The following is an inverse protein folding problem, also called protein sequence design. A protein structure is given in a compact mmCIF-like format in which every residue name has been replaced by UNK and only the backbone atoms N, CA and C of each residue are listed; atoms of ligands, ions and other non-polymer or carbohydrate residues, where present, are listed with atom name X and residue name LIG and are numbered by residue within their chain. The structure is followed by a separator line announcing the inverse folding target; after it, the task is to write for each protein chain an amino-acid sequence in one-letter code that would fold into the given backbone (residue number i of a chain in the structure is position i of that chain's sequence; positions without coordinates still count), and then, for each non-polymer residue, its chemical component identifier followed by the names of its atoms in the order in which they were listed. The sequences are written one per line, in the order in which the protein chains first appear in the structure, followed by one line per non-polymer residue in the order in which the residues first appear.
data_IF_230375642676
#
_entry.id   IF_230375642676
#
_cell.length_a   1.000
_cell.length_b   1.000
_cell.length_c   1.000
_cell.angle_alpha   90.00
_cell.angle_beta   90.00
_cell.angle_gamma   90.00
#
_symmetry.space_group_name_H-M   'P 1'
#
loop_
_entity.id
_entity.type
_entity.pdbx_description
1 polymer ?
#
# COMPACT_ATOMS: atom_id res chain seq x y z
N UNK A 1 -0.29 -7.58 23.94
CA UNK A 1 -1.44 -7.34 22.37
C UNK A 1 -0.74 -7.18 21.40
N UNK A 2 -0.96 -7.54 20.87
CA UNK A 2 -0.31 -7.69 18.92
C UNK A 2 -0.80 -6.00 18.35
N UNK A 3 0.38 -5.43 18.22
CA UNK A 3 -0.24 -4.27 17.79
C UNK A 3 -0.36 -4.48 15.77
N UNK A 4 -1.45 -4.10 16.19
CA UNK A 4 -2.73 -4.40 14.34
C UNK A 4 -2.18 -3.21 13.55
N UNK A 5 -1.88 -3.09 13.10
CA UNK A 5 -2.20 -2.10 11.48
C UNK A 5 -2.90 -1.49 10.77
N UNK A 6 -3.78 -0.73 10.78
CA UNK A 6 -5.07 -0.75 9.37
C UNK A 6 -4.30 -0.44 8.30
N UNK A 7 -4.63 -1.64 7.42
CA UNK A 7 -3.98 -0.71 5.53
C UNK A 7 -5.67 -0.36 4.92
N UNK A 8 -5.87 1.25 5.21
CA UNK A 8 -7.03 1.17 3.96
C UNK A 8 -6.41 1.42 2.44
N UNK A 9 -7.00 0.55 1.99
CA UNK A 9 -7.07 0.21 0.41
C UNK A 9 -8.10 -0.41 -0.36
N UNK A 10 -7.81 -0.56 -1.43
CA UNK A 10 -8.86 -1.25 -2.26
C UNK A 10 -8.14 -3.10 -2.79
N UNK A 11 -9.08 -3.97 -2.82
CA UNK A 11 -7.79 -5.08 -3.71
C UNK A 11 -7.78 -4.83 -4.93
N UNK A 12 -8.40 -3.93 -5.42
CA UNK A 12 -8.13 -3.61 -7.22
C UNK A 12 -7.76 -2.85 -7.10
N UNK A 13 -6.93 -1.97 -6.01
CA UNK A 13 -5.88 -0.94 -6.16
C UNK A 13 -4.48 -1.30 -6.47
N UNK A 14 -3.61 -1.25 -7.23
CA UNK A 14 -1.81 -1.48 -7.85
C UNK A 14 -1.37 -1.21 -6.63
N UNK A 15 -1.53 0.09 -6.15
CA UNK A 15 -0.54 0.59 -4.98
C UNK A 15 -0.81 -0.36 -3.19
N UNK A 16 -2.15 -0.24 -3.38
CA UNK A 16 -2.26 -1.27 -2.07
C UNK A 16 -2.03 -2.63 -2.05
N UNK A 17 -1.90 -3.33 -3.26
CA UNK A 17 -1.22 -4.44 -3.27
C UNK A 17 0.51 -4.20 -3.09
N UNK A 18 0.74 -3.64 -2.99
CA UNK A 18 2.62 -3.23 -2.94
C UNK A 18 2.62 -3.44 -1.48
N UNK A 19 1.70 -2.74 -0.84
CA UNK A 19 1.88 -2.85 1.09
C UNK A 19 0.94 -3.61 1.51
N UNK A 20 0.54 -3.98 0.80
CA UNK A 20 -0.22 -5.62 1.60
C UNK A 20 0.51 -6.68 1.30
N UNK A 21 1.39 -6.99 0.35
CA UNK A 21 2.56 -7.70 0.00
C UNK A 21 3.48 -7.67 0.69
N UNK A 22 4.15 -6.45 1.27
CA UNK A 22 5.64 -6.14 2.42
C UNK A 22 4.50 -6.24 3.32
N UNK A 23 3.68 -6.19 3.99
CA UNK A 23 3.25 -6.66 5.32
C UNK A 23 3.10 -7.93 5.47
N UNK A 24 2.33 -8.57 4.46
CA UNK A 24 2.58 -9.64 4.75
C UNK A 24 3.84 -10.32 4.26
N UNK A 25 4.88 -10.77 3.83
CA UNK A 25 5.92 -10.77 3.59
C UNK A 25 6.85 -10.20 4.88
N UNK A 26 6.80 -9.50 5.85
CA UNK A 26 7.07 -9.11 6.87
C UNK A 26 6.81 -10.00 8.06
N UNK A 27 5.49 -10.50 7.75
CA UNK A 27 4.35 -11.42 8.76
C UNK A 27 3.72 -9.85 9.66
N UNK A 28 3.56 -9.31 9.55
CA UNK A 28 3.02 -7.91 10.45
C UNK A 28 1.56 -8.48 10.12
N UNK A 29 1.39 -8.06 11.44
CA UNK A 29 -0.64 -8.33 11.32
C UNK A 29 -1.29 -6.87 11.41
N UNK A 30 -2.03 -6.94 10.37
CA UNK A 30 -2.89 -6.21 9.61
C UNK A 30 -4.13 -6.24 9.47
N UNK A 31 -4.94 -5.22 9.50
CA UNK A 31 -6.58 -5.24 8.83
C UNK A 31 -6.75 -4.47 7.55
N UNK A 32 -7.33 -5.03 6.63
CA UNK A 32 -7.40 -4.24 5.27
C UNK A 32 -9.24 -3.47 5.42
N UNK A 33 -9.09 -2.60 5.09
CA UNK A 33 -10.26 -1.80 5.01
C UNK A 33 -10.36 -0.64 4.11
N UNK A 34 -11.78 -0.53 3.60
CA UNK A 34 -11.90 0.15 2.36
C UNK A 34 -11.80 2.03 2.62
N UNK A 35 -11.74 2.39 1.39
CA UNK A 35 -11.75 4.15 2.00
C UNK A 35 -13.15 4.28 2.12
N UNK A 36 -14.32 3.99 1.59
CA UNK A 36 -15.39 4.26 1.86
C UNK A 36 -15.89 4.09 3.36
N UNK A 37 -14.96 3.66 4.20
CA UNK A 37 -15.47 3.86 5.72
C UNK A 37 -15.56 4.93 6.13
N UNK A 38 -16.54 5.26 7.41
CA UNK A 38 -16.43 6.28 7.94
C UNK A 38 -15.14 7.05 8.57
N UNK A 39 -14.60 5.64 9.23
CA UNK A 39 -13.53 6.62 10.13
C UNK A 39 -11.88 7.11 9.02
N UNK A 40 -12.12 6.05 7.48
CA UNK A 40 -10.97 7.10 6.96
C UNK A 40 -11.57 8.13 7.02
N UNK A 41 -12.92 8.64 6.12
CA UNK A 41 -12.84 9.80 5.87
C UNK A 41 -13.26 10.42 6.98
N UNK A 42 -13.18 10.80 8.32
CA UNK A 42 -13.57 11.50 9.41
C UNK A 42 -12.02 11.29 9.91
N UNK A 43 -11.20 10.72 9.81
CA UNK A 43 -9.97 10.93 10.56
C UNK A 43 -8.73 10.36 9.60
N UNK A 44 -8.60 9.85 8.94
CA UNK A 44 -7.27 9.07 8.30
C UNK A 44 -7.17 9.94 6.96
N UNK A 45 -8.26 10.59 6.51
CA UNK A 45 -8.26 11.70 5.58
C UNK A 45 -7.96 12.93 5.47
N UNK A 46 -8.97 13.33 6.52
CA UNK A 46 -7.91 14.51 6.79
C UNK A 46 -6.48 14.34 7.99
N UNK A 47 -6.00 13.90 8.37
CA UNK A 47 -4.59 13.80 8.98
C UNK A 47 -3.49 13.78 7.81
N UNK A 48 -3.88 13.21 7.01
CA UNK A 48 -3.30 12.77 5.47
C UNK A 48 -3.13 14.00 4.45
N UNK A 49 -4.08 14.35 4.58
CA UNK A 49 -4.49 15.53 3.65
C UNK A 49 -5.01 14.94 2.49
N UNK A 50 -4.88 13.93 2.03
CA UNK A 50 -5.07 13.01 1.07
C UNK A 50 -5.78 12.37 0.58
N UNK A 51 -6.77 12.17 -0.34
CA UNK A 51 -7.73 10.64 -0.47
C UNK A 51 -7.30 9.48 -0.96
N UNK A 52 -5.96 9.57 -1.55
CA UNK A 52 -5.42 8.51 -2.10
C UNK A 52 -4.58 7.63 -1.48
N UNK A 53 -4.98 6.38 -2.25
CA UNK A 53 -4.85 5.44 -1.00
C UNK A 53 -3.49 3.96 -2.09
N UNK A 54 -2.80 3.76 -1.46
CA UNK A 54 -3.09 3.06 -0.08
C UNK A 54 -2.54 4.20 1.16
N UNK A 55 -3.33 4.31 2.28
CA UNK A 55 -2.62 4.53 3.77
C UNK A 55 -3.22 3.83 4.38
N UNK A 56 -1.48 4.05 5.80
CA UNK A 56 -2.22 3.21 6.73
C UNK A 56 -1.68 3.73 8.31
N UNK A 57 -2.67 3.19 8.92
CA UNK A 57 -3.40 3.60 10.30
C UNK A 57 -2.25 2.81 10.90
N UNK A 58 -1.15 3.58 12.09
CA UNK A 58 -0.07 2.53 12.85
C UNK A 58 -0.78 2.57 14.27
N UNK A 59 -0.90 1.35 15.11
CA UNK A 59 -1.19 1.15 16.56
C UNK A 59 -1.36 2.38 17.26
N UNK A 60 -0.43 2.92 17.66
CA UNK A 60 0.03 4.36 17.75
C UNK A 60 -0.93 5.79 17.37
N UNK A 61 -1.57 5.20 16.21
CA UNK A 61 -2.48 6.29 15.47
C UNK A 61 -2.13 7.60 14.75
N UNK A 62 -0.63 7.13 14.16
CA UNK A 62 0.02 8.11 13.50
C UNK A 62 -0.63 7.39 11.39
N UNK A 63 -0.76 8.31 10.93
CA UNK A 63 -1.41 8.21 9.61
C UNK A 63 -0.57 7.76 8.47
N UNK A 64 0.16 7.65 7.87
CA UNK A 64 1.54 7.39 6.08
C UNK A 64 0.53 6.87 5.34
N UNK A 65 0.57 8.08 4.63
CA UNK A 65 0.68 8.22 2.97
C UNK A 65 0.98 8.13 2.02
N UNK A 66 1.10 7.25 0.77
CA UNK A 66 1.57 6.57 -0.15
C UNK A 66 2.18 5.24 0.47
N UNK A 67 2.52 4.39 -0.82
CA UNK A 67 2.98 3.37 -0.51
C UNK A 67 4.55 3.43 -0.20
N UNK A 68 5.91 4.19 -0.99
CA UNK A 68 7.04 4.18 -0.50
C UNK A 68 6.87 5.07 0.85
N UNK A 69 6.20 5.75 0.79
CA UNK A 69 6.52 5.68 2.99
C UNK A 69 5.76 5.23 3.87
N UNK A 70 4.98 4.33 3.27
CA UNK A 70 4.78 2.67 4.06
C UNK A 70 5.69 1.67 4.67
N UNK A 71 6.13 1.57 2.93
CA UNK A 71 6.98 0.35 3.17
C UNK A 71 8.50 1.37 3.66
N UNK A 72 9.04 2.15 3.48
CA UNK A 72 10.03 2.82 4.54
C UNK A 72 9.75 2.97 5.91
N UNK A 73 8.76 3.32 6.45
CA UNK A 73 8.13 3.12 8.13
C UNK A 73 8.05 1.28 8.17
N UNK A 74 8.18 0.44 7.61
CA UNK A 74 8.14 -0.71 8.33
C UNK A 74 9.19 -1.04 7.72
N UNK A 75 10.31 -0.94 7.00
CA UNK A 75 11.95 -1.44 7.23
C UNK A 75 12.38 -0.67 7.98
N UNK A 76 11.56 0.23 8.60
CA UNK A 76 12.45 0.74 9.82
C UNK A 76 11.70 0.41 10.92
N UNK A 77 10.93 0.04 10.97
CA UNK A 77 10.29 -0.57 12.29
C UNK A 77 10.13 -1.73 12.74
N UNK A 78 10.44 -2.25 11.42
CA UNK A 78 10.76 -4.09 11.71
C UNK A 78 11.76 -4.67 10.22
N UNK A 79 13.11 -4.26 10.83
CA UNK A 79 14.19 -4.50 10.27
C UNK A 79 14.23 -6.01 9.41
N UNK A 80 13.87 -7.08 10.88
CA UNK A 80 13.74 -8.50 10.38
C UNK A 80 13.17 -9.01 8.53
N UNK A 81 14.10 -9.63 8.01
CA UNK A 81 13.79 -10.07 6.76
C UNK A 81 13.31 -8.61 5.84
N UNK A 82 14.54 -7.92 5.72
CA UNK A 82 15.10 -6.86 4.75
C UNK A 82 13.84 -6.95 3.40
N UNK A 83 13.63 -5.98 3.01
CA UNK A 83 13.14 -6.07 1.33
C UNK A 83 14.22 -4.92 0.89
N UNK A 84 15.09 -4.27 1.14
CA UNK A 84 16.28 -3.46 0.41
C UNK A 84 17.67 -4.58 1.05
N UNK A 85 18.70 -4.72 0.01
CA UNK A 85 19.33 -5.53 0.47
C UNK A 85 21.32 -4.08 1.01
N UNK A 86 21.48 -4.87 1.17
CA UNK A 86 22.79 -3.97 1.88
C UNK A 86 23.30 -2.84 1.24
N UNK A 87 23.88 -3.88 0.16
CA UNK A 87 24.79 -3.09 -0.91
C UNK A 87 24.32 -1.80 -1.84
N UNK A 88 25.03 -0.71 -1.83
CA UNK A 88 24.20 0.47 -2.53
C UNK A 88 23.92 -0.31 -3.91
N UNK A 89 24.63 -0.68 -4.66
CA UNK A 89 24.59 -0.90 -5.76
C UNK A 89 23.45 -1.91 -6.27
N UNK A 90 22.68 -2.84 -5.29
CA UNK A 90 21.69 -3.50 -5.17
C UNK A 90 20.58 -3.05 -5.02
N UNK A 91 20.69 -1.54 -4.10
CA UNK A 91 19.61 -0.86 -3.73
C UNK A 91 19.07 -0.13 -4.47
N UNK A 92 20.26 0.27 -4.90
CA UNK A 92 20.22 1.08 -6.91
C UNK A 92 19.11 0.26 -7.78
N UNK A 93 19.59 -0.95 -7.84
CA UNK A 93 18.64 -1.79 -8.80
C UNK A 93 17.22 -2.12 -8.16
N UNK A 94 17.28 -2.14 -7.14
CA UNK A 94 15.71 -2.24 -6.08
C UNK A 94 14.96 -0.85 -6.86
N UNK A 95 15.09 -0.07 -6.38
CA UNK A 95 14.70 1.37 -6.08
C UNK A 95 14.75 1.77 -7.83
N UNK A 96 15.38 1.40 -9.01
CA UNK A 96 15.01 1.58 -10.61
C UNK A 96 13.80 0.16 -11.08
N UNK A 97 14.06 -0.90 -10.27
CA UNK A 97 12.42 -2.00 -10.26
C UNK A 97 11.36 -1.37 -9.56
N UNK A 98 11.59 -0.64 -8.44
CA UNK A 98 10.47 0.00 -7.62
C UNK A 98 9.89 1.08 -8.63
N UNK A 99 10.57 1.90 -9.53
CA UNK A 99 10.51 3.15 -10.30
C UNK A 99 9.57 2.63 -11.88
N UNK A 100 10.41 1.72 -11.79
CA UNK A 100 9.82 1.11 -13.24
C UNK A 100 8.06 0.37 -12.62
N UNK A 101 8.34 -0.24 -12.22
CA UNK A 101 6.96 -1.43 -11.04
C UNK A 101 5.47 -0.01 -10.96
N UNK A 102 6.03 1.15 -10.22
CA UNK A 102 5.07 2.10 -9.72
C UNK A 102 4.59 2.94 -11.02
N UNK A 103 5.63 3.53 -11.56
CA UNK A 103 5.41 4.12 -12.72
C UNK A 103 5.18 3.71 -14.52
N UNK A 104 6.13 2.52 -14.61
CA UNK A 104 6.38 2.28 -15.77
C UNK A 104 4.64 0.99 -15.88
N UNK A 105 4.47 0.01 -14.89
CA UNK A 105 3.75 -0.44 -15.55
C UNK A 105 2.01 -0.12 -14.59
N UNK A 106 1.94 1.00 -14.51
CA UNK A 106 0.55 1.53 -14.13
C UNK A 106 -0.76 1.39 -14.35
N UNK A 107 0.08 1.87 -15.95
CA UNK A 107 -0.75 1.62 -17.08
C UNK A 107 -1.68 0.23 -17.75
N UNK A 108 -0.83 -0.68 -17.50
CA UNK A 108 -1.09 -2.09 -17.66
C UNK A 108 -2.39 -2.42 -17.01
N UNK A 109 -1.56 -1.86 -15.91
CA UNK A 109 -2.97 -2.21 -14.48
C UNK A 109 -4.04 -1.30 -14.33
N UNK A 110 -4.22 -0.36 -15.00
CA UNK A 110 -5.24 0.19 -15.37
C UNK A 110 -5.97 -0.03 -16.22
N UNK A 111 -5.21 -0.75 -17.71
CA UNK A 111 -5.97 -0.96 -18.91
C UNK A 111 -6.49 -2.90 -18.15
N UNK A 112 -6.23 -3.42 -17.72
CA UNK A 112 -6.53 -4.77 -17.10
C UNK A 112 -7.94 -4.42 -15.96
N UNK A 113 -7.71 -2.96 -15.13
CA UNK A 113 -8.87 -2.66 -14.45
C UNK A 113 -10.30 -2.55 -14.78
N UNK A 114 -9.77 -1.43 -16.16
CA UNK A 114 -10.72 -0.92 -16.67
C UNK A 114 -11.52 -1.41 -18.03
N UNK A 115 -10.90 -2.31 -18.84
CA UNK A 115 -11.20 -2.33 -20.36
C UNK A 115 -11.69 -3.46 -20.27
N UNK A 116 -11.60 -4.47 -19.36
CA UNK A 116 -11.81 -5.85 -19.33
C UNK A 116 -13.11 -5.92 -18.68
N UNK A 117 -14.58 -5.40 -19.86
CA UNK A 117 -16.08 -6.14 -19.06
C UNK A 117 -16.12 -7.53 -17.70
N UNK A 118 -14.81 -8.27 -17.92
CA UNK A 118 -15.20 -8.99 -16.89
C UNK A 118 -14.88 -8.86 -15.40
N UNK A 119 -14.17 -7.68 -15.24
CA UNK A 119 -13.15 -7.30 -14.20
C UNK A 119 -14.10 -6.06 -13.68
N UNK A 120 -15.39 -5.63 -14.26
CA UNK A 120 -16.13 -4.12 -14.07
C UNK A 120 -16.80 -4.29 -13.00
N UNK A 121 -17.53 -5.34 -12.59
CA UNK A 121 -18.24 -5.47 -11.91
C UNK A 121 -17.49 -5.90 -10.58
N UNK A 122 -16.80 -6.63 -10.19
CA UNK A 122 -15.43 -6.49 -9.23
C UNK A 122 -14.81 -5.07 -8.36
N UNK A 123 -14.20 -4.64 -9.89
CA UNK A 123 -13.69 -3.29 -9.60
C UNK A 123 -14.83 -1.87 -9.51
N UNK A 124 -15.72 -2.50 -9.49
CA UNK A 124 -17.26 -1.10 -9.41
C UNK A 124 -17.45 -1.54 -7.59
N UNK A 125 -17.00 -2.79 -7.51
CA UNK A 125 -17.54 -2.87 -5.97
C UNK A 125 -16.15 -2.47 -5.00
N UNK A 126 -15.47 -2.68 -5.18
CA UNK A 126 -14.48 -2.09 -4.51
C UNK A 126 -13.73 -0.83 -4.52
N UNK A 127 -14.33 0.38 -5.55
CA UNK A 127 -14.14 1.59 -5.16
C UNK A 127 -15.28 2.25 -5.23
#
# INVERSE_FOLDING_TARGET
MTETYTLYGSYASYYTAKSRSHLRKKGISFIERLPSESRFRNHVRPASGSHRIPQMLTPDGHVIQDSIEILDHLEARFPELPAFPETPRQRTFVHLMELMGSEGLVGLAWRHRWLFVENLDFVKADF
#
